data_IF_154360262812
#
_entry.id   IF_154360262812
#
_cell.length_a   1.000
_cell.length_b   1.000
_cell.length_c   1.000
_cell.angle_alpha   90.00
_cell.angle_beta   90.00
_cell.angle_gamma   90.00
#
_symmetry.space_group_name_H-M   'P 1'
#
loop_
_entity.id
_entity.type
_entity.pdbx_description
1 polymer ?
#
# COMPACT_ATOMS: atom_id res chain seq x y z
N UNK A 1 4.50 18.72 9.89
CA UNK A 1 5.23 18.42 8.40
C UNK A 1 4.92 16.99 8.11
N UNK A 2 3.72 16.65 7.30
CA UNK A 2 3.74 15.45 6.69
C UNK A 2 4.57 14.95 5.81
N UNK A 3 4.96 13.76 6.55
CA UNK A 3 6.15 12.59 5.74
C UNK A 3 5.36 11.19 5.46
N UNK A 4 6.21 11.11 3.86
CA UNK A 4 5.30 9.81 3.41
C UNK A 4 5.30 8.56 4.25
N UNK A 5 6.54 8.58 4.75
CA UNK A 5 7.03 7.60 5.72
C UNK A 5 5.37 7.47 7.02
N UNK A 6 5.18 8.74 7.58
CA UNK A 6 4.07 8.12 8.50
C UNK A 6 2.67 7.83 8.19
N UNK A 7 2.29 7.94 6.73
CA UNK A 7 1.22 6.82 6.14
C UNK A 7 1.81 5.50 6.30
N UNK A 8 2.98 5.16 6.57
CA UNK A 8 2.98 3.37 6.49
C UNK A 8 2.27 2.68 8.04
N UNK A 9 2.41 3.98 8.96
CA UNK A 9 2.06 3.31 10.58
C UNK A 9 0.77 3.24 10.52
N UNK A 10 -0.23 3.64 10.05
CA UNK A 10 -1.62 3.94 10.18
C UNK A 10 -2.23 2.35 9.04
N UNK A 11 -1.18 2.31 7.87
CA UNK A 11 -2.08 1.11 6.79
C UNK A 11 -1.41 0.18 7.79
N UNK A 12 -0.03 -0.07 7.79
CA UNK A 12 0.46 -1.32 8.55
C UNK A 12 -0.61 -1.89 9.77
N UNK A 13 -0.91 -0.79 10.80
CA UNK A 13 -1.71 -1.25 12.05
C UNK A 13 -3.52 -1.86 11.39
N UNK A 14 -3.42 -0.80 10.33
CA UNK A 14 -5.38 -1.36 9.65
C UNK A 14 -4.95 -2.73 9.04
N UNK A 15 -4.13 -3.11 8.47
CA UNK A 15 -3.85 -4.37 7.70
C UNK A 15 -3.38 -5.76 8.62
N UNK A 16 -2.63 -5.36 9.82
CA UNK A 16 -2.41 -6.35 11.15
C UNK A 16 -3.52 -6.70 11.62
N UNK A 17 -4.48 -5.47 11.34
CA UNK A 17 -5.80 -5.70 12.53
C UNK A 17 -6.68 -6.39 11.58
N UNK A 18 -6.73 -6.53 9.83
CA UNK A 18 -7.16 -7.78 9.65
C UNK A 18 -6.63 -8.97 9.66
N UNK A 19 -5.31 -9.13 10.48
CA UNK A 19 -4.67 -10.87 10.26
C UNK A 19 -3.65 -10.51 8.70
N UNK A 20 -3.91 -9.56 8.30
CA UNK A 20 -2.09 -9.82 7.43
C UNK A 20 -1.02 -9.32 8.15
N UNK A 21 0.20 -10.29 7.89
CA UNK A 21 1.14 -9.98 7.74
C UNK A 21 2.02 -9.05 6.81
N UNK A 22 2.57 -7.92 7.24
CA UNK A 22 2.80 -6.80 6.48
C UNK A 22 4.08 -6.56 6.10
N UNK A 23 4.62 -6.22 5.00
CA UNK A 23 6.00 -5.79 4.87
C UNK A 23 5.88 -4.35 4.17
N UNK A 24 7.25 -3.42 4.80
CA UNK A 24 7.23 -1.97 3.66
C UNK A 24 8.15 -2.50 2.55
N UNK A 25 8.25 -1.50 1.63
CA UNK A 25 9.51 -1.35 0.79
C UNK A 25 9.62 -3.14 0.08
N UNK A 26 8.64 -3.33 -0.60
CA UNK A 26 9.17 -4.65 -1.17
C UNK A 26 9.32 -4.52 -2.41
N UNK A 27 10.52 -4.60 -2.98
CA UNK A 27 10.82 -4.28 -4.31
C UNK A 27 10.70 -2.66 -4.58
N UNK A 28 9.39 -2.22 -5.87
CA UNK A 28 9.08 -1.05 -6.26
C UNK A 28 7.50 -0.91 -4.91
N UNK A 29 7.25 -1.69 -4.16
CA UNK A 29 5.85 -1.51 -3.50
C UNK A 29 6.34 -1.11 -2.14
N UNK A 30 5.47 -0.12 -2.00
CA UNK A 30 5.73 0.43 -0.30
C UNK A 30 4.97 -0.47 0.77
N UNK A 31 4.19 -0.92 0.38
CA UNK A 31 3.18 -1.77 1.17
C UNK A 31 2.69 -3.31 0.95
N UNK A 32 3.17 -4.37 1.18
CA UNK A 32 2.53 -5.47 1.06
C UNK A 32 2.35 -6.31 2.00
N UNK A 33 1.02 -6.58 1.92
CA UNK A 33 0.37 -7.55 3.37
C UNK A 33 -0.10 -8.72 2.97
N UNK A 34 0.01 -9.86 3.03
CA UNK A 34 -0.26 -11.51 2.97
C UNK A 34 -0.81 -11.70 4.13
N UNK A 35 -2.25 -13.07 3.91
CA UNK A 35 -3.04 -13.71 4.90
C UNK A 35 -3.18 -15.04 4.28
N UNK A 36 -2.66 -15.81 4.76
CA UNK A 36 -2.44 -17.15 4.57
C UNK A 36 -2.18 -17.77 2.92
N UNK A 37 -3.47 -18.16 2.07
CA UNK A 37 -3.28 -18.45 0.59
C UNK A 37 -3.76 -17.09 -0.39
N UNK A 38 -4.66 -16.46 0.55
CA UNK A 38 -4.89 -14.96 -0.07
C UNK A 38 -4.05 -14.54 -1.30
N UNK A 39 -4.70 -14.39 -1.99
CA UNK A 39 -3.87 -13.09 -2.96
C UNK A 39 -3.15 -11.86 -2.19
N UNK A 40 -1.76 -11.17 -2.25
CA UNK A 40 -1.72 -10.48 -1.60
C UNK A 40 -1.79 -9.07 -2.09
N UNK A 41 -2.54 -8.16 -0.73
CA UNK A 41 -2.34 -7.01 -0.83
C UNK A 41 -1.16 -5.62 -1.24
N UNK A 42 -1.32 -5.02 -2.57
CA UNK A 42 -0.71 -4.11 -2.56
C UNK A 42 -0.93 -2.30 -1.96
N UNK A 43 -0.29 -1.83 -1.36
CA UNK A 43 -0.59 -0.59 -1.15
C UNK A 43 0.86 0.59 -1.59
N UNK A 44 0.11 1.70 -2.26
CA UNK A 44 1.16 2.74 -2.41
C UNK A 44 1.32 3.67 -1.76
N UNK A 45 1.65 4.67 -1.00
CA UNK A 45 2.05 5.48 -0.08
C UNK A 45 1.89 7.01 -0.68
N UNK A 46 1.08 7.94 -0.99
CA UNK A 46 1.84 9.37 -1.12
C UNK A 46 1.30 10.67 -0.36
N UNK A 47 1.89 11.43 -0.25
CA UNK A 47 1.20 12.74 0.56
C UNK A 47 -0.11 13.14 -0.24
N UNK A 48 0.13 13.23 -1.55
CA UNK A 48 -0.84 13.86 -2.40
C UNK A 48 -1.23 12.86 -3.69
N UNK A 49 -2.45 12.46 -4.25
CA UNK A 49 -2.89 12.04 -5.48
C UNK A 49 -2.08 12.94 -6.54
N UNK A 50 -1.32 12.00 -7.84
CA UNK A 50 -1.13 12.37 -8.58
C UNK A 50 -0.96 11.55 -10.00
N UNK A 51 -1.47 11.38 -10.88
CA UNK A 51 -1.79 10.65 -12.49
C UNK A 51 -0.69 9.24 -12.82
N UNK A 52 0.99 10.10 -12.00
CA UNK A 52 2.04 9.26 -11.69
C UNK A 52 1.54 7.81 -11.04
N UNK A 53 1.12 8.26 -9.76
CA UNK A 53 0.93 7.69 -8.68
C UNK A 53 0.28 6.56 -9.61
N UNK A 54 -1.09 7.22 -10.02
CA UNK A 54 -2.80 6.01 -10.40
C UNK A 54 -1.73 5.30 -11.49
N UNK A 55 -0.98 5.32 -11.98
CA UNK A 55 -0.36 4.64 -13.17
C UNK A 55 0.64 3.54 -12.65
N UNK A 56 1.08 4.11 -11.27
CA UNK A 56 2.16 3.29 -10.69
C UNK A 56 1.63 2.33 -10.05
N UNK A 57 0.33 2.25 -9.72
CA UNK A 57 -0.62 1.62 -9.11
C UNK A 57 -1.33 0.23 -10.00
N UNK A 58 -1.54 0.74 -11.31
CA UNK A 58 -2.06 0.00 -12.36
C UNK A 58 -0.77 -0.80 -12.71
N UNK A 59 -0.11 -0.69 -12.76
CA UNK A 59 1.47 -1.74 -12.80
C UNK A 59 1.53 -2.35 -12.02
N UNK A 60 1.28 -2.44 -10.83
CA UNK A 60 0.96 -3.51 -9.99
C UNK A 60 -0.28 -4.49 -9.78
N UNK A 61 -1.31 -4.09 -10.53
CA UNK A 61 -2.03 -5.37 -11.79
C UNK A 61 -1.68 -6.28 -11.95
N UNK A 62 -0.64 -6.34 -12.26
CA UNK A 62 0.07 -7.28 -12.96
C UNK A 62 0.95 -8.33 -11.99
N UNK A 63 0.79 -8.35 -10.53
CA UNK A 63 1.18 -9.47 -9.89
C UNK A 63 -0.56 -9.22 -8.55
N UNK A 64 -1.30 -8.46 -8.50
CA UNK A 64 -2.53 -8.94 -7.73
C UNK A 64 -3.62 -7.90 -7.95
N UNK A 65 -4.70 -8.38 -7.53
CA UNK A 65 -6.40 -7.59 -8.27
C UNK A 65 -6.45 -6.36 -6.85
N UNK A 66 -5.55 -6.97 -5.63
CA UNK A 66 -5.99 -6.07 -4.51
C UNK A 66 -4.92 -5.65 -4.49
N UNK A 67 -5.36 -3.80 -4.90
CA UNK A 67 -4.05 -2.55 -5.52
C UNK A 67 -5.14 -1.65 -4.79
N UNK A 68 -4.28 -0.91 -3.59
CA UNK A 68 -4.77 0.15 -3.34
C UNK A 68 -4.06 1.25 -3.35
N UNK A 69 -4.20 2.70 -3.33
CA UNK A 69 -3.36 4.12 -2.92
C UNK A 69 -3.99 4.70 -1.51
N UNK A 70 -3.08 5.01 -0.73
CA UNK A 70 -3.17 5.52 0.42
C UNK A 70 -2.60 6.62 0.53
N UNK A 71 -3.61 8.16 0.59
CA UNK A 71 -3.13 9.71 1.07
C UNK A 71 -4.13 10.14 1.82
N UNK A 72 -3.18 10.97 2.60
CA UNK A 72 -4.42 11.64 3.54
C UNK A 72 -5.62 12.34 3.23
N UNK A 73 -6.08 12.33 4.39
CA UNK A 73 -7.81 13.10 3.84
C UNK A 73 -7.08 14.89 3.75
N UNK A 74 -8.20 15.25 2.91
CA UNK A 74 -7.75 16.69 3.05
C UNK A 74 -8.02 17.47 3.92
#
# INVERSE_FOLDING_TARGET
>A
MEREDQLYAPVKALLEAQGYAVKGEVGAADVVAVRGAEPPVIVELKLKFSLSLFHQAIARLAITDHVYIAVPRP
#
